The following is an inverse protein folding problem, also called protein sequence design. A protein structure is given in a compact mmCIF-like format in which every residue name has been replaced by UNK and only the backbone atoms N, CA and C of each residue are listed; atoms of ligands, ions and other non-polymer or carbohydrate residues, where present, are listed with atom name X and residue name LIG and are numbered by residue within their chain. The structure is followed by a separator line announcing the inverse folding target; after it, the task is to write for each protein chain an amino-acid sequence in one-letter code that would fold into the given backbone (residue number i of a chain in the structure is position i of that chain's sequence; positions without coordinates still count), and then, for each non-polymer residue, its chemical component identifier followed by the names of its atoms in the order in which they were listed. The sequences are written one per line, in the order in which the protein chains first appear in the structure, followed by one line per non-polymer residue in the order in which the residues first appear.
data_IF_507574388976
#
_entry.id   IF_507574388976
#
_cell.length_a   1.000
_cell.length_b   1.000
_cell.length_c   1.000
_cell.angle_alpha   90.00
_cell.angle_beta   90.00
_cell.angle_gamma   90.00
#
_symmetry.space_group_name_H-M   'P 1'
#
loop_
_entity.id
_entity.type
_entity.pdbx_description
1 polymer ?
#
# COMPACT_ATOMS: atom_id res chain seq x y z
N UNK A 1 -15.81 -62.57 22.80
CA UNK A 1 -15.13 -60.55 22.36
C UNK A 1 -16.17 -59.60 22.14
N UNK A 2 -17.28 -59.84 22.12
CA UNK A 2 -18.21 -58.85 22.39
C UNK A 2 -18.30 -57.70 23.45
N UNK A 3 -18.09 -58.23 24.16
CA UNK A 3 -18.26 -57.14 25.46
C UNK A 3 -16.97 -56.49 25.56
N UNK A 4 -15.93 -56.72 25.21
CA UNK A 4 -14.64 -55.42 25.02
C UNK A 4 -14.95 -53.84 23.85
N UNK A 5 -15.97 -54.46 22.43
CA UNK A 5 -16.32 -53.55 21.91
C UNK A 5 -17.20 -52.72 22.32
N UNK A 6 -17.67 -53.17 23.88
CA UNK A 6 -19.16 -52.13 24.47
C UNK A 6 -18.44 -51.40 25.28
N UNK A 7 -17.39 -51.87 25.83
CA UNK A 7 -16.46 -50.60 26.53
C UNK A 7 -15.41 -49.71 25.89
N UNK A 8 -14.85 -49.94 24.53
CA UNK A 8 -14.41 -49.10 23.41
C UNK A 8 -15.28 -48.27 22.95
N UNK A 9 -16.63 -48.63 22.81
CA UNK A 9 -17.32 -48.12 21.64
C UNK A 9 -18.18 -46.84 22.59
N UNK A 10 -17.85 -46.40 23.62
CA UNK A 10 -18.33 -45.13 24.38
C UNK A 10 -17.13 -44.56 24.14
N UNK A 11 -16.63 -43.66 23.04
CA UNK A 11 -15.79 -42.35 22.73
C UNK A 11 -16.43 -41.61 23.46
N UNK A 12 -17.06 -40.61 24.00
CA UNK A 12 -17.95 -40.05 24.55
C UNK A 12 -17.79 -38.60 23.17
N UNK A 13 -19.08 -39.35 22.35
CA UNK A 13 -20.06 -37.73 21.51
C UNK A 13 -19.85 -37.00 22.41
N UNK A 14 -19.10 -36.13 22.86
CA UNK A 14 -19.35 -34.89 23.23
C UNK A 14 -20.38 -34.31 22.44
N UNK A 15 -21.53 -33.87 22.77
CA UNK A 15 -22.42 -33.00 21.40
C UNK A 15 -22.05 -31.46 21.22
N UNK A 16 -21.13 -31.53 20.66
CA UNK A 16 -20.57 -30.24 19.79
C UNK A 16 -21.79 -29.91 19.38
N UNK A 17 -21.91 -28.27 20.53
CA UNK A 17 -22.92 -27.31 20.68
C UNK A 17 -22.66 -26.58 19.01
N UNK A 18 -23.70 -26.78 17.75
CA UNK A 18 -23.29 -25.62 16.76
C UNK A 18 -23.73 -24.74 16.91
N UNK A 19 -23.13 -23.29 16.25
CA UNK A 19 -23.57 -22.03 16.60
C UNK A 19 -23.31 -21.14 15.23
N UNK A 20 -24.22 -20.43 14.86
CA UNK A 20 -23.54 -19.55 14.10
C UNK A 20 -22.97 -18.14 13.89
N UNK A 21 -22.29 -18.00 13.53
CA UNK A 21 -21.23 -16.41 13.43
C UNK A 21 -22.00 -15.91 14.09
N UNK A 22 -23.07 -15.13 13.43
CA UNK A 22 -23.61 -13.82 13.66
C UNK A 22 -24.50 -14.20 15.46
N UNK A 23 -24.42 -15.16 15.66
CA UNK A 23 -24.57 -15.19 17.31
C UNK A 23 -24.04 -15.73 18.06
N UNK A 24 -22.31 -15.62 17.61
CA UNK A 24 -21.39 -15.94 18.12
C UNK A 24 -21.25 -14.66 19.67
N UNK A 25 -21.15 -13.68 18.90
CA UNK A 25 -20.85 -12.66 20.15
C UNK A 25 -22.16 -12.60 21.63
N UNK A 26 -23.74 -12.93 20.96
CA UNK A 26 -24.36 -13.05 22.00
C UNK A 26 -24.02 -14.40 22.67
N UNK A 27 -23.48 -15.34 22.11
CA UNK A 27 -23.43 -16.73 23.07
C UNK A 27 -22.03 -16.28 24.07
N UNK A 28 -21.32 -15.54 23.48
CA UNK A 28 -19.68 -15.23 24.52
C UNK A 28 -20.50 -14.65 25.70
N UNK A 29 -21.20 -13.65 25.14
CA UNK A 29 -22.15 -12.51 26.08
C UNK A 29 -22.93 -13.42 27.58
N UNK A 30 -23.65 -14.23 26.92
CA UNK A 30 -24.50 -15.08 27.80
C UNK A 30 -23.78 -15.86 28.38
N UNK A 31 -22.93 -16.79 28.21
CA UNK A 31 -21.17 -17.44 29.09
C UNK A 31 -20.92 -17.03 30.01
N UNK A 32 -20.13 -15.53 29.39
CA UNK A 32 -19.40 -14.60 30.54
C UNK A 32 -20.30 -14.17 31.57
N UNK A 33 -21.23 -14.26 31.24
CA UNK A 33 -23.24 -13.63 32.14
C UNK A 33 -22.95 -14.68 33.74
N UNK A 34 -22.89 -15.99 32.77
CA UNK A 34 -23.09 -17.39 33.53
C UNK A 34 -21.84 -17.31 34.36
N UNK A 35 -20.54 -17.14 33.86
CA UNK A 35 -19.63 -17.18 34.97
C UNK A 35 -19.16 -16.21 35.47
N UNK A 36 -19.33 -15.01 35.49
CA UNK A 36 -19.72 -14.02 36.67
C UNK A 36 -20.36 -14.52 38.11
N UNK A 37 -21.84 -14.83 37.08
CA UNK A 37 -22.57 -14.99 38.53
C UNK A 37 -22.24 -16.56 39.67
N UNK A 38 -21.19 -17.24 38.49
CA UNK A 38 -20.75 -18.45 39.15
C UNK A 38 -19.42 -17.67 40.44
N UNK A 39 -18.75 -16.84 39.87
CA UNK A 39 -17.39 -16.26 40.36
C UNK A 39 -18.17 -15.93 41.73
N UNK A 40 -18.90 -14.82 41.22
CA UNK A 40 -20.16 -13.92 42.26
C UNK A 40 -20.17 -14.99 43.46
N UNK A 41 -20.83 -16.14 43.62
CA UNK A 41 -21.24 -17.06 44.10
C UNK A 41 -19.68 -17.76 45.14
N UNK A 42 -19.11 -18.14 44.30
CA UNK A 42 -18.34 -18.76 44.70
C UNK A 42 -16.96 -17.61 45.96
N UNK A 43 -16.98 -16.61 45.38
CA UNK A 43 -16.34 -15.14 46.16
C UNK A 43 -17.65 -15.22 47.83
N UNK A 44 -18.67 -14.96 47.44
CA UNK A 44 -19.21 -15.12 48.82
C UNK A 44 -19.16 -16.14 49.69
N UNK A 45 -19.11 -17.80 48.87
CA UNK A 45 -18.39 -18.50 50.06
C UNK A 45 -16.95 -18.15 50.58
N UNK A 46 -16.37 -17.40 50.50
CA UNK A 46 -14.86 -17.07 50.91
C UNK A 46 -15.22 -15.91 51.51
N UNK A 47 -15.83 -15.43 51.23
CA UNK A 47 -16.40 -14.04 52.25
C UNK A 47 -16.74 -13.97 53.47
N UNK A 48 -17.66 -15.72 53.29
CA UNK A 48 -18.46 -16.12 54.47
C UNK A 48 -17.30 -16.63 55.16
N UNK A 49 -16.35 -17.51 54.86
CA UNK A 49 -14.95 -18.23 55.44
C UNK A 49 -14.10 -16.92 56.21
N UNK A 50 -14.20 -15.89 55.20
CA UNK A 50 -13.24 -14.86 56.07
C UNK A 50 -14.35 -14.62 57.16
N UNK A 51 -15.65 -13.71 57.42
CA UNK A 51 -16.55 -13.33 58.70
C UNK A 51 -15.79 -14.29 59.14
N UNK A 52 -16.23 -15.58 59.11
CA UNK A 52 -16.16 -16.65 60.55
C UNK A 52 -14.93 -16.31 61.23
N UNK A 53 -13.98 -16.07 60.30
CA UNK A 53 -12.50 -16.23 60.77
C UNK A 53 -11.92 -15.42 61.58
N UNK A 54 -12.90 -14.24 61.45
CA UNK A 54 -12.83 -12.76 61.53
C UNK A 54 -13.27 -12.54 62.86
N UNK A 55 -14.29 -13.15 63.11
CA UNK A 55 -15.62 -13.07 64.36
C UNK A 55 -14.49 -14.33 65.17
N UNK A 56 -13.98 -14.89 64.89
CA UNK A 56 -13.34 -16.22 65.40
C UNK A 56 -11.60 -15.26 66.09
N UNK A 57 -11.08 -14.49 65.76
CA UNK A 57 -9.89 -13.68 65.78
C UNK A 57 -10.24 -13.00 66.58
N UNK A 58 -11.50 -12.56 66.44
CA UNK A 58 -12.18 -11.27 67.61
C UNK A 58 -12.41 -12.01 69.10
N UNK A 59 -12.30 -13.18 68.77
CA UNK A 59 -12.79 -13.67 70.42
C UNK A 59 -11.57 -14.49 70.99
N UNK A 60 -10.44 -14.33 70.27
CA UNK A 60 -9.15 -14.99 70.32
C UNK A 60 -8.13 -13.75 70.93
N UNK A 61 -8.80 -12.57 70.17
CA UNK A 61 -7.90 -11.26 70.70
C UNK A 61 -8.44 -11.11 71.98
N UNK A 62 -9.94 -11.33 72.08
CA UNK A 62 -10.20 -10.34 73.89
C UNK A 62 -9.85 -11.91 74.80
N UNK A 63 -9.51 -13.11 74.28
CA UNK A 63 -8.42 -14.38 74.88
C UNK A 63 -7.36 -13.61 75.38
N UNK A 64 -6.62 -12.72 74.58
CA UNK A 64 -5.25 -12.58 74.87
C UNK A 64 -5.30 -11.02 76.01
N UNK A 65 -6.57 -10.75 75.67
CA UNK A 65 -6.48 -9.38 76.66
C UNK A 65 -6.68 -9.71 78.04
N UNK A 66 -7.35 -10.61 77.98
CA UNK A 66 -7.48 -10.87 79.44
C UNK A 66 -7.16 -11.56 80.38
N UNK A 67 -5.74 -12.56 79.32
CA UNK A 67 -4.99 -13.64 79.82
C UNK A 67 -3.90 -12.99 81.29
N UNK A 68 -4.13 -13.71 81.64
CA UNK A 68 -2.99 -13.45 83.52
C UNK A 68 -1.58 -13.75 83.00
N UNK A 69 -0.41 -13.00 83.06
CA UNK A 69 0.87 -13.48 82.68
C UNK A 69 1.44 -14.57 84.05
N UNK A 70 2.31 -15.14 83.37
CA UNK A 70 2.79 -15.92 84.25
C UNK A 70 4.13 -14.85 85.56
N UNK A 71 4.48 -15.80 86.98
CA UNK A 71 5.04 -14.68 87.83
C UNK A 71 6.26 -14.70 86.86
N UNK A 72 7.20 -13.37 86.66
CA UNK A 72 8.42 -12.75 85.91
C UNK A 72 8.55 -11.47 86.24
N UNK A 73 10.05 -11.27 86.25
CA UNK A 73 10.99 -10.15 86.73
C UNK A 73 10.02 -9.06 86.03
N UNK A 74 9.66 -7.58 86.65
CA UNK A 74 9.16 -6.89 86.19
C UNK A 74 9.71 -6.11 84.79
N UNK A 75 10.78 -5.84 84.47
CA UNK A 75 11.03 -5.36 83.24
C UNK A 75 10.54 -6.92 82.20
N UNK A 76 10.34 -7.99 81.99
CA UNK A 76 10.12 -9.16 81.13
C UNK A 76 8.55 -8.73 81.18
N UNK A 77 7.67 -8.24 82.35
CA UNK A 77 6.18 -8.24 81.96
C UNK A 77 5.93 -6.89 81.87
N UNK A 78 6.69 -6.06 82.22
CA UNK A 78 6.23 -4.64 81.18
C UNK A 78 6.02 -4.63 79.60
N UNK A 79 7.32 -5.58 79.38
CA UNK A 79 8.23 -5.01 77.83
C UNK A 79 6.97 -6.31 77.29
N UNK A 80 6.37 -7.67 78.14
CA UNK A 80 5.47 -8.54 77.19
C UNK A 80 3.81 -7.70 77.49
N UNK A 81 3.82 -7.18 78.11
CA UNK A 81 2.31 -6.47 78.60
C UNK A 81 2.22 -5.47 77.44
N UNK A 82 3.19 -4.59 77.23
CA UNK A 82 3.13 -3.26 76.01
C UNK A 82 3.49 -4.01 74.48
N UNK A 83 3.90 -5.42 74.46
CA UNK A 83 3.67 -5.92 73.11
C UNK A 83 2.03 -6.98 73.00
N UNK A 84 1.77 -7.55 74.02
CA UNK A 84 0.25 -8.14 73.76
C UNK A 84 -0.26 -6.63 73.35
N UNK A 85 -0.67 -5.97 74.04
CA UNK A 85 -1.36 -4.53 73.63
C UNK A 85 -1.28 -4.05 72.35
N UNK A 86 0.23 -3.81 71.77
CA UNK A 86 0.47 -3.67 70.36
C UNK A 86 -0.14 -4.35 69.21
N UNK A 87 -0.06 -5.98 69.94
CA UNK A 87 -0.80 -6.94 69.13
C UNK A 87 -2.34 -6.49 69.10
N UNK A 88 -2.54 -6.61 69.85
CA UNK A 88 -4.35 -6.57 70.43
C UNK A 88 -4.55 -5.40 69.14
N UNK A 89 -3.91 -3.86 69.34
CA UNK A 89 -4.16 -2.69 68.10
C UNK A 89 -4.35 -3.11 66.87
N UNK A 90 -3.27 -3.63 66.92
CA UNK A 90 -2.85 -4.25 65.22
C UNK A 90 -4.07 -5.17 64.29
N UNK A 91 -4.21 -5.77 65.70
CA UNK A 91 -4.92 -6.90 64.97
C UNK A 91 -6.78 -6.38 64.88
N UNK A 92 -7.23 -5.20 65.60
CA UNK A 92 -8.27 -4.64 65.67
C UNK A 92 -8.42 -3.96 64.36
N UNK A 93 -7.12 -3.13 64.75
CA UNK A 93 -7.05 -2.26 62.71
C UNK A 93 -7.07 -2.85 61.18
N UNK A 94 -7.11 -4.18 61.77
CA UNK A 94 -6.98 -5.54 60.40
C UNK A 94 -8.90 -5.85 60.39
N UNK A 95 -8.95 -6.00 61.94
CA UNK A 95 -10.53 -6.74 61.90
C UNK A 95 -11.67 -5.39 61.12
N UNK A 96 -11.22 -3.96 61.69
CA UNK A 96 -12.00 -3.23 61.38
C UNK A 96 -11.99 -2.59 59.77
N UNK A 97 -11.09 -3.38 58.71
CA UNK A 97 -10.87 -3.28 57.49
C UNK A 97 -11.49 -4.52 56.54
N UNK A 98 -11.89 -5.58 57.61
CA UNK A 98 -12.13 -6.67 56.80
C UNK A 98 -13.84 -6.46 56.45
N UNK A 99 -14.42 -6.13 55.64
CA UNK A 99 -15.57 -5.98 54.95
C UNK A 99 -15.97 -6.32 54.42
N UNK A 100 -17.30 -7.13 54.07
CA UNK A 100 -17.51 -7.89 52.84
C UNK A 100 -18.50 -6.94 51.78
N UNK A 101 -17.53 -6.73 50.53
CA UNK A 101 -18.06 -5.62 49.43
C UNK A 101 -19.03 -5.87 48.38
N UNK A 102 -19.47 -5.06 47.24
CA UNK A 102 -20.67 -6.08 46.64
C UNK A 102 -20.13 -6.73 45.89
N UNK A 103 -20.64 -7.76 45.44
CA UNK A 103 -20.64 -9.26 45.00
C UNK A 103 -20.30 -9.01 43.83
N UNK A 104 -19.53 -8.03 42.99
CA UNK A 104 -19.26 -7.57 41.59
C UNK A 104 -17.73 -7.71 41.80
N UNK A 105 -17.30 -8.06 40.00
CA UNK A 105 -16.12 -8.49 40.43
C UNK A 105 -14.79 -7.28 40.28
N UNK A 106 -15.44 -6.16 40.26
CA UNK A 106 -14.57 -4.72 40.10
C UNK A 106 -14.70 -4.55 42.25
N UNK A 107 -15.48 -4.84 42.46
CA UNK A 107 -15.44 -4.40 44.24
C UNK A 107 -14.64 -5.51 44.45
N UNK A 108 -14.74 -6.80 44.49
CA UNK A 108 -13.85 -8.10 44.70
C UNK A 108 -12.77 -7.62 45.07
N UNK A 109 -11.85 -7.52 43.22
CA UNK A 109 -11.05 -7.26 43.11
C UNK A 109 -10.21 -5.59 43.73
N UNK A 110 -11.06 -5.23 44.20
CA UNK A 110 -10.59 -3.74 45.14
C UNK A 110 -10.21 -4.21 46.73
N UNK A 111 -11.21 -4.57 46.97
CA UNK A 111 -11.66 -5.70 48.39
C UNK A 111 -9.79 -6.22 48.32
N UNK A 112 -9.70 -7.08 47.58
CA UNK A 112 -8.59 -8.36 47.77
C UNK A 112 -7.44 -7.08 47.70
N UNK A 113 -7.09 -6.35 47.01
CA UNK A 113 -5.92 -5.21 46.92
C UNK A 113 -5.45 -4.08 47.96
N UNK A 114 -6.81 -4.20 48.60
CA UNK A 114 -6.79 -3.20 50.33
C UNK A 114 -6.39 -4.00 51.10
N UNK A 115 -7.34 -4.97 51.22
CA UNK A 115 -7.22 -6.20 52.31
C UNK A 115 -5.55 -7.32 52.60
N UNK A 116 -5.27 -7.51 51.21
CA UNK A 116 -3.81 -7.80 51.66
C UNK A 116 -2.54 -6.53 51.85
N UNK A 117 -2.75 -5.76 51.23
CA UNK A 117 -2.18 -4.60 51.72
C UNK A 117 -1.86 -4.54 52.75
N UNK A 118 -2.98 -4.43 53.98
CA UNK A 118 -3.32 -4.41 55.02
C UNK A 118 -2.77 -5.36 55.89
N UNK A 119 -3.38 -6.88 55.52
CA UNK A 119 -2.65 -7.80 56.41
C UNK A 119 -1.28 -8.16 56.53
N UNK A 120 -0.86 -7.88 55.04
CA UNK A 120 1.01 -7.49 55.50
C UNK A 120 1.50 -6.58 56.28
N UNK A 121 1.28 -5.21 56.14
CA UNK A 121 1.58 -3.95 56.82
C UNK A 121 1.11 -4.59 58.47
N UNK A 122 0.08 -5.24 58.87
CA UNK A 122 0.06 -5.59 59.91
C UNK A 122 0.52 -6.67 60.80
N UNK A 123 1.11 -8.03 59.94
CA UNK A 123 2.06 -8.41 60.23
C UNK A 123 3.57 -8.07 60.12
N UNK A 124 3.94 -7.02 59.66
CA UNK A 124 5.40 -6.15 59.78
C UNK A 124 5.27 -5.59 60.59
N UNK A 125 4.33 -4.76 61.32
CA UNK A 125 3.93 -3.93 62.64
C UNK A 125 4.07 -5.24 63.54
N UNK A 126 3.64 -5.84 63.85
CA UNK A 126 3.60 -6.89 65.00
C UNK A 126 4.65 -7.98 65.54
N UNK A 127 5.79 -8.30 64.36
CA UNK A 127 6.27 -9.57 64.39
C UNK A 127 7.41 -8.70 66.06
N UNK A 128 7.94 -7.79 65.69
CA UNK A 128 8.80 -7.91 67.50
C UNK A 128 7.68 -7.77 68.51
N UNK A 129 6.53 -7.33 68.20
CA UNK A 129 5.45 -7.61 69.68
C UNK A 129 4.95 -9.13 69.37
N UNK A 130 4.58 -9.86 68.46
CA UNK A 130 4.71 -10.93 69.07
C UNK A 130 5.93 -12.01 69.34
N UNK A 131 6.99 -11.80 69.16
CA UNK A 131 8.22 -12.60 70.05
C UNK A 131 8.24 -12.46 71.26
N UNK A 132 8.18 -10.97 72.09
CA UNK A 132 7.99 -10.59 73.48
C UNK A 132 6.64 -11.11 73.34
N UNK A 133 5.20 -10.82 73.00
CA UNK A 133 4.01 -11.39 73.87
C UNK A 133 4.11 -12.87 74.21
N UNK A 134 4.84 -13.77 72.59
CA UNK A 134 4.45 -14.94 73.12
C UNK A 134 5.05 -15.59 74.11
N UNK A 135 6.29 -15.10 74.75
CA UNK A 135 6.80 -15.57 76.00
C UNK A 135 6.24 -15.72 77.24
N UNK A 136 4.91 -14.62 77.21
CA UNK A 136 4.21 -14.62 78.42
C UNK A 136 2.96 -14.87 78.14
N UNK A 137 2.38 -15.08 76.75
CA UNK A 137 0.95 -15.82 76.81
C UNK A 137 1.43 -17.06 75.34
N UNK A 138 1.91 -17.81 75.71
CA UNK A 138 2.19 -18.75 74.30
C UNK A 138 1.49 -19.19 73.66
N UNK A 139 -0.01 -19.62 74.54
CA UNK A 139 -1.40 -20.28 74.14
C UNK A 139 -1.77 -19.19 73.04
N UNK A 140 -2.49 -17.98 73.77
CA UNK A 140 -2.93 -17.00 72.87
C UNK A 140 -2.68 -16.02 71.77
N UNK A 141 -1.24 -16.24 71.80
CA UNK A 141 -0.47 -15.22 70.79
C UNK A 141 -0.44 -16.29 69.60
N UNK A 142 -0.54 -17.63 70.33
CA UNK A 142 -0.54 -19.05 69.46
C UNK A 142 -2.08 -18.72 68.21
N UNK A 143 -2.93 -18.70 69.20
CA UNK A 143 -3.95 -18.87 68.54
C UNK A 143 -4.50 -17.70 67.81
N UNK A 144 -4.00 -16.79 67.95
CA UNK A 144 -4.17 -15.10 67.02
C UNK A 144 -3.84 -15.04 65.74
N UNK A 145 -2.42 -15.60 65.92
CA UNK A 145 -1.27 -15.68 64.68
C UNK A 145 -2.08 -17.06 64.05
N UNK A 146 -2.62 -17.89 64.27
CA UNK A 146 -3.29 -19.26 63.76
C UNK A 146 -4.39 -18.28 63.02
N UNK A 147 -5.25 -18.03 63.43
CA UNK A 147 -6.48 -16.82 62.70
C UNK A 147 -6.09 -16.11 61.49
N UNK A 148 -5.15 -15.27 62.01
CA UNK A 148 -4.31 -14.60 60.82
C UNK A 148 -3.56 -15.37 59.59
N UNK A 149 -2.87 -16.09 60.09
CA UNK A 149 -2.47 -16.94 58.98
C UNK A 149 -3.81 -17.66 57.97
N UNK A 150 -4.81 -17.80 58.66
CA UNK A 150 -5.72 -18.83 58.04
C UNK A 150 -6.85 -17.21 57.21
N UNK A 151 -7.02 -16.26 57.49
CA UNK A 151 -7.06 -14.39 56.81
C UNK A 151 -6.52 -15.00 55.56
N UNK A 152 -5.02 -15.21 55.44
CA UNK A 152 -4.24 -15.13 54.77
C UNK A 152 -4.23 -15.86 53.74
N UNK A 153 -4.60 -17.51 53.99
CA UNK A 153 -4.83 -18.48 53.39
C UNK A 153 -5.73 -18.09 52.42
N UNK A 154 -7.04 -17.92 53.09
CA UNK A 154 -8.56 -17.10 52.30
C UNK A 154 -8.47 -15.95 51.18
N UNK A 155 -7.37 -15.54 52.10
CA UNK A 155 -6.97 -14.24 50.49
C UNK A 155 -6.67 -14.76 49.36
N UNK A 156 -5.43 -15.51 50.08
CA UNK A 156 -4.59 -16.35 48.58
C UNK A 156 -6.08 -17.04 48.03
N UNK A 157 -6.87 -17.87 48.38
CA UNK A 157 -8.03 -18.52 47.80
C UNK A 157 -8.80 -17.38 47.24
N UNK A 158 -8.96 -16.10 47.35
CA UNK A 158 -10.14 -14.87 46.67
C UNK A 158 -8.97 -14.70 45.29
N UNK A 159 -7.86 -14.42 45.54
CA UNK A 159 -6.47 -14.09 44.78
C UNK A 159 -6.67 -15.14 42.87
N UNK A 160 -6.28 -16.42 43.53
CA UNK A 160 -6.55 -16.92 42.86
C UNK A 160 -8.17 -16.99 41.61
N UNK A 161 -8.88 -17.01 42.31
CA UNK A 161 -10.69 -16.95 41.85
C UNK A 161 -10.69 -15.77 41.08
N UNK A 162 -10.04 -14.43 41.38
CA UNK A 162 -9.60 -13.25 40.88
C UNK A 162 -8.69 -13.57 39.33
N UNK A 163 -7.91 -14.23 39.47
CA UNK A 163 -7.13 -14.20 38.88
C UNK A 163 -7.50 -15.01 37.54
N UNK A 164 -7.76 -15.89 38.37
CA UNK A 164 -8.80 -17.32 36.91
C UNK A 164 -9.68 -16.25 36.22
N UNK A 165 -10.53 -15.93 36.77
CA UNK A 165 -11.15 -14.82 36.10
C UNK A 165 -10.84 -13.60 34.98
N UNK A 166 -9.63 -13.17 35.37
CA UNK A 166 -9.19 -12.09 34.73
C UNK A 166 -8.79 -12.39 33.85
N UNK A 167 -8.24 -13.51 33.27
CA UNK A 167 -7.75 -14.53 32.00
C UNK A 167 -8.69 -14.76 31.38
N UNK A 168 -10.40 -15.32 32.31
CA UNK A 168 -11.30 -15.66 31.41
C UNK A 168 -11.56 -14.13 30.34
N UNK A 169 -11.69 -13.24 31.38
CA UNK A 169 -12.35 -11.94 30.43
C UNK A 169 -11.61 -11.40 29.60
N UNK A 170 -10.28 -11.61 29.86
CA UNK A 170 -9.09 -10.85 28.78
C UNK A 170 -9.40 -12.08 27.30
N UNK A 171 -9.52 -13.05 27.44
CA UNK A 171 -9.64 -14.20 26.60
C UNK A 171 -10.94 -13.71 25.72
N UNK A 172 -11.86 -13.46 26.28
CA UNK A 172 -13.50 -13.02 25.99
C UNK A 172 -13.40 -11.74 25.06
N UNK A 173 -12.49 -10.68 25.19
CA UNK A 173 -12.38 -9.40 24.72
C UNK A 173 -11.49 -10.01 23.20
N UNK A 174 -10.69 -10.72 23.59
CA UNK A 174 -9.79 -11.28 22.39
C UNK A 174 -10.84 -11.79 21.52
N UNK A 175 -12.04 -12.78 21.36
CA UNK A 175 -13.01 -13.22 20.67
C UNK A 175 -13.73 -12.10 20.13
N UNK A 176 -14.24 -10.98 21.27
CA UNK A 176 -15.12 -10.10 20.24
C UNK A 176 -14.32 -8.92 19.19
N UNK A 177 -12.67 -8.64 19.45
CA UNK A 177 -12.10 -8.72 18.62
C UNK A 177 -11.96 -8.90 17.45
N UNK A 178 -11.76 -10.62 17.24
CA UNK A 178 -11.55 -11.16 16.01
C UNK A 178 -12.93 -11.48 15.27
N UNK A 179 -13.93 -11.58 16.24
CA UNK A 179 -15.24 -11.56 15.77
C UNK A 179 -15.52 -9.96 14.77
N UNK A 180 -15.39 -8.88 15.22
CA UNK A 180 -15.38 -7.71 14.28
C UNK A 180 -14.33 -7.53 13.08
N UNK A 181 -13.05 -8.09 13.58
CA UNK A 181 -11.94 -7.92 12.43
C UNK A 181 -12.64 -9.23 11.26
N UNK A 182 -13.02 -10.93 11.42
CA UNK A 182 -14.03 -11.14 10.22
C UNK A 182 -14.76 -10.19 9.62
N UNK A 183 -16.07 -10.09 10.70
CA UNK A 183 -16.59 -8.73 9.75
C UNK A 183 -16.26 -7.66 9.12
N UNK A 184 -15.26 -6.44 9.25
CA UNK A 184 -14.92 -5.94 8.35
C UNK A 184 -13.75 -6.74 7.19
N UNK A 185 -13.04 -7.98 7.48
CA UNK A 185 -12.72 -8.56 6.43
C UNK A 185 -13.62 -8.78 5.18
N UNK A 186 -14.81 -9.31 5.59
CA UNK A 186 -15.90 -9.82 4.93
C UNK A 186 -16.65 -8.84 4.36
N UNK A 187 -17.12 -7.52 4.65
CA UNK A 187 -17.44 -6.34 3.91
C UNK A 187 -16.03 -5.44 3.04
N UNK A 188 -15.06 -6.12 3.65
CA UNK A 188 -13.81 -5.28 2.58
C UNK A 188 -13.92 -6.48 0.97
N UNK A 189 -14.04 -7.71 1.61
CA UNK A 189 -14.32 -8.82 -0.04
C UNK A 189 -15.20 -8.29 -0.94
N UNK A 190 -16.93 -8.16 0.16
CA UNK A 190 -17.88 -8.13 -0.49
C UNK A 190 -17.56 -6.55 -1.57
N UNK A 191 -16.47 -5.65 -0.91
CA UNK A 191 -17.13 -4.25 -1.66
C UNK A 191 -16.24 -4.38 -2.64
N UNK A 192 -14.80 -4.80 -2.76
CA UNK A 192 -14.06 -5.33 -3.56
C UNK A 192 -14.41 -5.90 -4.56
N UNK A 193 -15.66 -7.15 -4.56
CA UNK A 193 -16.02 -8.02 -5.17
C UNK A 193 -17.44 -7.01 -6.29
N UNK A 194 -18.01 -6.04 -5.45
CA UNK A 194 -18.68 -5.36 -5.86
C UNK A 194 -17.86 -4.34 -7.32
N UNK A 195 -16.55 -3.54 -6.83
CA UNK A 195 -15.60 -3.03 -7.39
C UNK A 195 -15.57 -3.44 -8.95
N UNK A 196 -15.23 -5.14 -8.69
CA UNK A 196 -14.58 -5.90 -9.69
C UNK A 196 -15.64 -6.12 -10.89
N UNK A 197 -16.89 -5.94 -10.38
CA UNK A 197 -18.16 -6.34 -11.38
C UNK A 197 -18.61 -5.03 -11.94
N UNK A 198 -18.27 -3.97 -11.46
CA UNK A 198 -18.36 -2.87 -12.07
C UNK A 198 -17.57 -2.19 -13.38
N UNK A 199 -16.07 -2.76 -12.60
CA UNK A 199 -15.07 -2.42 -13.43
C UNK A 199 -15.73 -3.31 -14.64
N UNK A 200 -15.57 -4.59 -14.55
CA UNK A 200 -15.57 -5.77 -15.55
C UNK A 200 -17.08 -4.97 -15.97
N UNK A 201 -18.16 -4.57 -16.27
CA UNK A 201 -19.06 -4.30 -17.15
C UNK A 201 -18.31 -2.59 -17.32
N UNK A 202 -17.99 -2.21 -17.41
CA UNK A 202 -17.41 -0.72 -17.91
C UNK A 202 -16.44 -1.92 -18.90
N UNK A 203 -15.48 -2.43 -18.82
CA UNK A 203 -14.41 -2.85 -19.91
C UNK A 203 -15.29 -3.48 -20.82
N UNK A 204 -16.69 -3.93 -20.59
CA UNK A 204 -17.33 -4.53 -22.00
C UNK A 204 -17.81 -3.12 -22.77
N UNK A 205 -18.44 -2.47 -21.95
CA UNK A 205 -18.44 -1.01 -22.65
C UNK A 205 -17.47 -0.84 -24.00
N UNK A 206 -16.11 -0.42 -23.15
CA UNK A 206 -15.25 -0.11 -23.81
C UNK A 206 -14.72 -1.15 -24.73
N UNK A 207 -14.97 -2.67 -24.41
CA UNK A 207 -14.42 -3.71 -25.72
C UNK A 207 -15.43 -3.31 -26.77
N UNK A 208 -16.61 -2.68 -26.45
CA UNK A 208 -17.91 -2.92 -27.38
C UNK A 208 -17.68 -1.43 -28.35
N UNK A 209 -17.04 -0.50 -28.05
CA UNK A 209 -17.40 0.63 -28.60
C UNK A 209 -15.43 0.56 -29.41
N UNK A 210 -14.36 -0.39 -28.64
CA UNK A 210 -13.26 -0.58 -29.72
C UNK A 210 -13.73 -1.32 -30.36
N UNK A 211 -14.26 -2.24 -30.79
CA UNK A 211 -15.01 -3.37 -31.73
C UNK A 211 -15.60 -2.69 -33.02
N UNK A 212 -16.43 -1.52 -32.17
CA UNK A 212 -17.21 -0.48 -33.36
C UNK A 212 -16.14 0.03 -34.38
N UNK A 213 -15.28 0.95 -33.29
CA UNK A 213 -14.33 1.61 -33.67
C UNK A 213 -13.40 1.12 -35.22
N UNK A 214 -13.19 -0.23 -34.51
CA UNK A 214 -12.48 -1.49 -35.59
C UNK A 214 -13.04 -1.50 -36.47
N UNK A 215 -14.26 -2.39 -36.14
CA UNK A 215 -15.24 -2.21 -37.74
C UNK A 215 -15.41 -1.11 -38.32
N UNK A 216 -15.29 0.36 -38.19
CA UNK A 216 -15.99 1.36 -38.87
C UNK A 216 -14.24 2.03 -39.91
N UNK A 217 -12.93 1.52 -39.00
CA UNK A 217 -11.77 1.58 -39.89
C UNK A 217 -11.66 0.87 -40.81
N UNK A 218 -12.50 -0.62 -40.56
CA UNK A 218 -12.37 -1.86 -41.76
C UNK A 218 -13.09 -1.12 -42.40
N UNK A 219 -14.18 -1.05 -42.62
CA UNK A 219 -15.21 -0.58 -43.85
C UNK A 219 -14.43 0.65 -44.35
N UNK A 220 -14.06 1.53 -43.47
CA UNK A 220 -13.40 3.18 -43.98
C UNK A 220 -12.30 2.36 -45.39
N UNK A 221 -11.38 1.46 -44.73
CA UNK A 221 -10.52 0.85 -45.86
C UNK A 221 -10.87 0.09 -47.05
N UNK A 222 -11.98 -0.28 -46.85
CA UNK A 222 -12.61 -1.10 -48.27
C UNK A 222 -13.26 0.08 -49.26
N UNK A 223 -13.33 1.18 -48.74
CA UNK A 223 -14.19 2.63 -49.74
C UNK A 223 -12.77 2.69 -51.23
N UNK A 224 -13.84 3.62 -51.62
CA UNK A 224 -12.83 3.80 -52.88
C UNK A 224 -12.00 5.01 -53.08
N UNK A 225 -12.33 5.84 -51.51
CA UNK A 225 -11.73 7.11 -51.03
C UNK A 225 -10.59 6.52 -50.59
N UNK A 226 -10.78 5.30 -49.82
CA UNK A 226 -9.39 4.93 -49.35
C UNK A 226 -8.66 4.80 -50.02
N UNK A 227 -8.89 3.97 -51.06
CA UNK A 227 -8.26 3.70 -52.35
C UNK A 227 -7.42 5.04 -53.15
N UNK A 228 -7.80 5.75 -52.79
CA UNK A 228 -7.59 7.16 -53.59
C UNK A 228 -6.63 8.21 -52.58
N UNK A 229 -6.65 7.47 -51.22
CA UNK A 229 -6.23 9.00 -50.65
C UNK A 229 -4.75 7.65 -50.13
N UNK A 230 -5.06 6.71 -50.37
CA UNK A 230 -3.37 5.49 -50.32
C UNK A 230 -2.45 5.64 -51.39
N UNK A 231 -3.27 5.78 -52.77
CA UNK A 231 -2.41 6.17 -53.79
C UNK A 231 -2.02 7.81 -53.57
N UNK A 232 -2.56 8.64 -53.02
CA UNK A 232 -2.56 9.84 -53.33
C UNK A 232 -1.06 9.82 -52.01
N UNK A 233 -0.97 9.56 -51.33
CA UNK A 233 0.04 9.34 -50.21
C UNK A 233 1.66 8.71 -50.60
N UNK A 234 1.26 7.81 -51.39
CA UNK A 234 2.31 7.32 -52.15
C UNK A 234 2.63 7.94 -53.30
N UNK A 235 2.21 8.30 -54.38
CA UNK A 235 2.10 9.43 -54.68
C UNK A 235 2.73 10.73 -54.62
N UNK A 236 2.74 11.04 -53.74
CA UNK A 236 3.01 12.12 -52.84
C UNK A 236 4.69 11.91 -52.36
N UNK A 237 4.76 10.75 -51.07
CA UNK A 237 5.99 10.27 -50.90
C UNK A 237 6.92 10.24 -52.53
N UNK A 238 6.53 9.38 -53.71
CA UNK A 238 7.13 9.44 -54.77
C UNK A 238 7.96 10.77 -55.07
N UNK A 239 6.55 11.30 -55.21
CA UNK A 239 7.23 13.12 -56.00
C UNK A 239 8.11 13.62 -54.74
N UNK A 240 8.20 13.73 -53.65
CA UNK A 240 9.04 14.10 -52.66
C UNK A 240 10.52 13.69 -52.55
N UNK A 241 10.41 12.41 -52.82
CA UNK A 241 11.56 11.64 -52.96
C UNK A 241 12.49 12.00 -54.55
N UNK A 242 11.59 12.42 -55.59
CA UNK A 242 12.41 12.99 -56.92
C UNK A 242 12.63 14.44 -56.53
N UNK A 243 12.36 15.51 -55.78
CA UNK A 243 12.36 16.46 -55.76
C UNK A 243 13.63 16.76 -55.23
N UNK A 244 13.83 15.86 -53.32
CA UNK A 244 15.05 15.78 -52.97
C UNK A 244 16.37 15.45 -53.90
N UNK A 245 15.84 13.87 -55.11
CA UNK A 245 17.29 13.26 -56.02
C UNK A 245 17.21 15.20 -56.89
N UNK A 246 16.76 15.61 -57.13
CA UNK A 246 16.83 16.72 -58.25
C UNK A 246 17.82 17.98 -57.28
N UNK A 247 16.90 18.05 -56.18
CA UNK A 247 17.84 19.28 -54.77
C UNK A 247 19.71 18.44 -54.92
N UNK A 248 19.49 17.22 -54.79
CA UNK A 248 21.10 16.95 -54.46
C UNK A 248 21.92 16.67 -55.98
N UNK A 249 20.95 16.46 -56.95
CA UNK A 249 22.05 16.31 -58.28
C UNK A 249 22.67 18.03 -58.55
N UNK A 250 21.64 18.75 -58.07
CA UNK A 250 21.63 20.27 -58.53
C UNK A 250 23.05 20.37 -57.52
N UNK A 251 23.05 20.01 -56.41
CA UNK A 251 23.99 20.04 -55.23
C UNK A 251 25.40 19.71 -56.22
N UNK A 252 25.41 18.69 -56.21
CA UNK A 252 26.48 18.22 -56.75
C UNK A 252 27.00 18.65 -58.09
N UNK A 253 25.98 19.03 -58.91
CA UNK A 253 26.56 19.65 -60.00
C UNK A 253 27.50 21.18 -59.45
N UNK A 254 27.19 22.01 -58.64
CA UNK A 254 27.91 22.87 -58.24
C UNK A 254 29.32 22.53 -56.91
N UNK A 255 29.06 21.56 -56.72
CA UNK A 255 30.23 20.96 -55.78
C UNK A 255 31.94 20.89 -56.14
N UNK A 256 31.61 20.82 -57.25
CA UNK A 256 33.36 20.85 -57.80
C UNK A 256 33.94 22.12 -57.95
N UNK A 257 33.34 23.20 -57.85
CA UNK A 257 33.49 24.77 -58.26
C UNK A 257 33.96 24.89 -56.71
N UNK A 258 33.62 25.03 -55.82
CA UNK A 258 33.09 25.33 -54.53
C UNK A 258 34.84 25.81 -54.08
N UNK A 259 35.71 25.38 -54.68
CA UNK A 259 37.24 25.73 -54.03
C UNK A 259 37.14 27.35 -54.91
N UNK A 260 36.34 27.30 -56.64
CA UNK A 260 37.04 28.36 -57.36
C UNK A 260 35.89 29.47 -56.00
N UNK A 261 34.87 29.36 -55.70
CA UNK A 261 33.84 29.92 -55.20
C UNK A 261 34.40 30.41 -54.14
N UNK A 262 34.92 29.66 -53.10
CA UNK A 262 35.92 29.80 -51.72
C UNK A 262 36.42 31.15 -51.71
N UNK A 263 37.60 30.71 -52.76
CA UNK A 263 38.49 31.35 -53.37
C UNK A 263 38.11 32.88 -53.85
N UNK A 264 36.97 33.13 -54.43
CA UNK A 264 36.36 34.09 -54.77
C UNK A 264 35.48 35.18 -53.80
N UNK A 265 35.32 34.71 -52.91
CA UNK A 265 34.69 34.94 -51.40
C UNK A 265 35.79 35.43 -50.88
N UNK A 266 37.24 34.55 -50.87
CA UNK A 266 38.70 35.80 -50.16
C UNK A 266 39.02 36.41 -50.65
N UNK A 267 38.87 36.36 -52.08
CA UNK A 267 39.57 37.75 -52.78
C UNK A 267 38.51 39.28 -52.91
N UNK A 268 37.15 38.60 -52.71
CA UNK A 268 36.65 39.82 -52.60
C UNK A 268 36.81 40.34 -50.77
N UNK A 269 36.75 39.39 -49.77
CA UNK A 269 37.03 40.27 -48.22
C UNK A 269 38.55 40.45 -48.64
N UNK A 270 39.18 40.68 -49.15
CA UNK A 270 40.85 40.78 -49.27
C UNK A 270 40.71 41.78 -50.08
N UNK A 271 39.48 42.72 -50.21
CA UNK A 271 39.90 43.87 -51.46
C UNK A 271 40.24 43.74 -52.68
N UNK A 272 40.88 42.35 -53.17
CA UNK A 272 41.83 42.20 -54.33
C UNK A 272 40.86 41.86 -55.51
N UNK A 273 39.64 41.35 -55.67
CA UNK A 273 38.61 42.23 -56.45
C UNK A 273 37.21 41.85 -55.56
N UNK A 274 36.53 43.29 -56.05
CA UNK A 274 35.16 43.62 -55.21
C UNK A 274 34.34 42.97 -56.12
N UNK A 275 33.61 41.96 -55.54
CA UNK A 275 32.33 41.19 -56.27
C UNK A 275 30.95 42.53 -55.91
N UNK A 276 30.52 42.43 -56.69
CA UNK A 276 28.58 43.54 -56.57
C UNK A 276 27.89 42.31 -55.50
N UNK A 277 26.98 43.59 -54.92
CA UNK A 277 26.06 42.54 -53.74
C UNK A 277 25.44 41.97 -54.38
N UNK A 278 25.25 41.63 -56.22
CA UNK A 278 24.73 40.75 -56.39
C UNK A 278 25.13 39.35 -56.31
N UNK A 279 26.50 39.37 -57.42
CA UNK A 279 27.26 38.64 -57.08
C UNK A 279 27.89 37.72 -55.92
N UNK A 280 27.90 38.30 -54.61
CA UNK A 280 28.20 38.12 -53.41
C UNK A 280 26.92 37.44 -53.03
N UNK A 281 25.68 37.57 -52.96
CA UNK A 281 24.55 36.91 -53.09
C UNK A 281 24.50 35.48 -53.84
N UNK A 282 24.74 35.52 -55.17
CA UNK A 282 24.82 34.96 -56.26
C UNK A 282 26.02 33.65 -55.61
N UNK A 283 27.01 34.01 -55.24
CA UNK A 283 28.03 33.49 -54.45
C UNK A 283 27.31 32.13 -53.39
N UNK A 284 27.29 32.98 -52.67
CA UNK A 284 26.99 32.63 -51.32
C UNK A 284 25.13 31.16 -51.75
N UNK A 285 24.57 31.44 -52.32
CA UNK A 285 23.27 30.54 -52.95
C UNK A 285 24.24 29.44 -53.49
N UNK A 286 25.14 29.44 -54.31
CA UNK A 286 25.87 28.34 -55.37
C UNK A 286 26.72 27.46 -54.35
N UNK A 287 26.78 28.02 -53.20
CA UNK A 287 27.96 27.51 -51.98
C UNK A 287 26.72 26.61 -51.11
N UNK A 288 25.30 26.89 -50.68
CA UNK A 288 24.36 26.29 -49.76
C UNK A 288 23.26 25.91 -50.11
N UNK A 289 22.50 26.53 -51.17
CA UNK A 289 21.09 26.32 -52.10
C UNK A 289 21.00 26.46 -53.56
N UNK A 290 22.45 26.19 -54.16
CA UNK A 290 21.99 26.37 -55.68
C UNK A 290 20.31 26.52 -56.50
N UNK A 291 19.31 25.84 -56.05
CA UNK A 291 17.80 25.54 -56.35
C UNK A 291 17.29 26.80 -56.52
N UNK A 292 17.47 27.30 -56.11
CA UNK A 292 16.53 28.71 -55.32
C UNK A 292 16.85 29.69 -56.31
N UNK A 293 18.01 29.65 -57.00
CA UNK A 293 18.80 30.90 -57.71
C UNK A 293 18.42 30.77 -59.34
N UNK A 294 17.84 31.91 -59.71
CA UNK A 294 17.05 32.18 -61.05
C UNK A 294 18.17 31.50 -61.82
N UNK A 295 17.62 30.61 -63.49
CA UNK A 295 18.32 29.96 -64.79
C UNK A 295 18.99 31.01 -65.60
N UNK A 296 18.40 32.65 -65.27
CA UNK A 296 19.12 33.21 -66.03
C UNK A 296 20.83 33.61 -65.18
N UNK A 297 19.76 33.98 -63.96
CA UNK A 297 21.27 34.85 -63.16
C UNK A 297 22.27 33.58 -62.76
N UNK A 298 22.11 32.22 -63.00
CA UNK A 298 23.18 31.23 -62.85
C UNK A 298 23.70 31.17 -64.24
N UNK A 299 23.49 31.29 -65.36
CA UNK A 299 23.81 31.61 -66.40
C UNK A 299 24.55 32.43 -66.68
N UNK A 300 24.34 34.10 -65.90
CA UNK A 300 25.28 34.67 -66.03
C UNK A 300 25.99 35.18 -65.21
N UNK A 301 26.19 34.30 -64.00
CA UNK A 301 27.26 34.33 -63.18
C UNK A 301 28.11 33.24 -63.46
N UNK A 302 27.69 32.25 -63.96
CA UNK A 302 28.45 31.24 -64.67
C UNK A 302 29.26 31.38 -65.53
N UNK A 303 29.01 32.53 -66.48
CA UNK A 303 29.48 33.15 -67.53
C UNK A 303 30.66 33.84 -67.18
N UNK A 304 30.54 34.90 -65.94
CA UNK A 304 31.13 35.45 -65.54
C UNK A 304 32.24 34.39 -64.90
N UNK A 305 32.00 33.43 -64.30
CA UNK A 305 33.05 32.39 -63.33
C UNK A 305 33.58 31.81 -64.54
N UNK A 306 33.25 31.55 -65.44
CA UNK A 306 33.92 31.12 -66.71
C UNK A 306 35.45 32.22 -67.69
N UNK A 307 34.64 33.12 -67.25
CA UNK A 307 35.69 34.18 -67.80
C UNK A 307 37.17 34.66 -67.01
N UNK A 308 36.56 34.27 -65.45
CA UNK A 308 38.07 34.41 -64.48
C UNK A 308 38.68 33.23 -64.60
N UNK A 309 37.95 32.05 -64.58
CA UNK A 309 38.99 30.84 -65.06
C UNK A 309 39.89 30.60 -66.01
N UNK A 310 38.92 31.29 -67.19
CA UNK A 310 40.20 30.98 -68.79
C UNK A 310 41.10 32.25 -68.62
N UNK A 311 41.03 33.35 -67.97
CA UNK A 311 42.13 34.31 -67.95
C UNK A 311 42.99 33.93 -66.55
N UNK A 312 43.14 32.90 -65.86
CA UNK A 312 43.83 32.67 -64.54
C UNK A 312 44.00 33.15 -63.35
N UNK A 313 42.69 34.25 -63.69
CA UNK A 313 42.59 34.95 -62.56
C UNK A 313 42.28 34.52 -60.97
N UNK A 314 41.85 33.16 -60.76
CA UNK A 314 41.66 32.67 -59.71
C UNK A 314 43.39 31.64 -59.07
N UNK A 315 44.56 31.98 -59.65
CA UNK A 315 45.44 31.13 -59.75
C UNK A 315 45.27 29.90 -59.36
N UNK A 316 44.54 28.95 -59.70
CA UNK A 316 44.26 27.57 -59.70
C UNK A 316 45.19 26.75 -61.14
N UNK A 317 45.71 25.50 -60.12
CA UNK A 317 46.59 24.47 -61.11
C UNK A 317 45.86 24.32 -62.09
N UNK A 318 46.58 24.23 -63.25
CA UNK A 318 46.08 24.21 -64.64
C UNK A 318 44.98 22.81 -64.72
N UNK A 319 45.15 21.72 -64.35
CA UNK A 319 44.35 20.52 -64.10
C UNK A 319 42.93 20.75 -63.10
N UNK A 320 43.23 21.68 -62.15
CA UNK A 320 41.77 22.05 -61.28
C UNK A 320 41.14 22.86 -62.17
N UNK A 321 41.32 24.04 -63.02
CA UNK A 321 41.46 25.26 -63.66
C UNK A 321 40.12 24.36 -64.58
N UNK A 322 41.29 23.60 -65.71
CA UNK A 322 40.59 22.61 -66.63
C UNK A 322 39.28 21.95 -66.31
N UNK A 323 39.23 21.41 -65.29
CA UNK A 323 38.25 20.91 -64.36
C UNK A 323 37.03 21.64 -64.00
N UNK A 324 37.36 23.04 -63.41
CA UNK A 324 36.06 23.80 -63.00
C UNK A 324 35.35 24.54 -64.96
N UNK A 325 36.22 24.82 -65.26
CA UNK A 325 35.70 25.37 -66.86
C UNK A 325 34.68 24.15 -67.48
N UNK A 326 34.92 23.05 -67.38
CA UNK A 326 34.52 22.08 -68.08
C UNK A 326 33.54 21.97 -67.21
N UNK A 327 33.03 21.94 -65.39
CA UNK A 327 32.01 22.17 -64.73
C UNK A 327 31.15 23.41 -65.13
N UNK A 328 31.31 24.51 -65.01
CA UNK A 328 31.02 25.87 -65.47
C UNK A 328 30.15 25.61 -66.88
N UNK A 329 30.79 25.37 -67.72
CA UNK A 329 30.35 24.54 -68.91
C UNK A 329 28.85 24.33 -68.49
N UNK A 330 28.52 22.85 -67.86
CA UNK A 330 27.66 21.71 -67.75
C UNK A 330 26.77 22.59 -66.70
N UNK A 331 27.43 23.67 -65.69
CA UNK A 331 26.26 23.93 -65.15
C UNK A 331 25.51 24.81 -65.69
N UNK A 332 26.19 25.26 -66.70
CA UNK A 332 24.94 26.71 -67.79
C UNK A 332 24.13 25.56 -68.81
N UNK A 333 24.27 24.58 -68.91
CA UNK A 333 23.88 23.69 -70.25
C UNK A 333 22.55 22.92 -69.61
N UNK A 334 22.75 22.65 -68.39
CA UNK A 334 21.85 21.60 -67.73
C UNK A 334 21.25 22.56 -65.91
N UNK A 335 21.44 23.50 -65.68
CA UNK A 335 20.59 24.17 -64.22
C UNK A 335 19.50 24.13 -64.87
N UNK A 336 19.49 25.08 -66.13
CA UNK A 336 17.45 25.39 -66.65
C UNK A 336 16.65 24.35 -66.56
N UNK A 337 16.95 23.00 -66.90
CA UNK A 337 16.44 21.71 -66.91
C UNK A 337 16.34 21.50 -65.62
N UNK A 338 16.85 21.53 -64.75
CA UNK A 338 16.80 20.70 -63.56
C UNK A 338 16.34 21.69 -62.90
N UNK A 339 16.24 23.16 -62.61
CA UNK A 339 15.31 23.60 -62.16
C UNK A 339 14.02 23.66 -62.59
N UNK A 340 13.66 23.59 -63.68
CA UNK A 340 12.39 23.37 -64.71
C UNK A 340 11.63 21.94 -64.04
N UNK A 341 12.39 21.14 -63.94
CA UNK A 341 12.14 19.67 -63.36
C UNK A 341 11.47 20.04 -61.71
N UNK A 342 12.95 20.52 -61.10
CA UNK A 342 12.08 21.21 -59.18
C UNK A 342 11.00 21.69 -59.38
N UNK A 343 10.75 22.52 -60.04
CA UNK A 343 9.46 23.47 -59.98
C UNK A 343 8.49 22.88 -60.77
N UNK A 344 8.46 21.83 -61.58
CA UNK A 344 7.21 20.89 -61.68
C UNK A 344 7.07 19.98 -60.65
N UNK A 345 8.05 19.10 -60.08
CA UNK A 345 7.61 18.38 -59.48
C UNK A 345 6.85 19.20 -57.87
N UNK A 346 7.53 20.44 -57.02
CA UNK A 346 6.77 21.25 -56.43
C UNK A 346 5.82 21.72 -56.10
N UNK A 347 5.25 21.51 -57.95
CA UNK A 347 3.69 21.94 -57.90
C UNK A 347 2.76 20.93 -58.08
N UNK A 348 3.27 19.77 -58.32
CA UNK A 348 2.76 18.21 -58.30
C UNK A 348 2.65 18.00 -56.74
N UNK A 349 3.40 18.04 -55.69
CA UNK A 349 3.55 17.70 -54.64
C UNK A 349 2.45 18.60 -53.53
N UNK A 350 2.43 19.95 -54.34
CA UNK A 350 1.13 21.05 -53.99
C UNK A 350 -0.13 20.60 -54.44
N UNK A 351 -0.10 20.25 -55.47
CA UNK A 351 -1.05 19.64 -56.02
C UNK A 351 -2.00 18.21 -55.04
N UNK A 352 -1.01 17.20 -54.94
CA UNK A 352 -1.11 16.14 -53.99
C UNK A 352 -1.64 16.57 -52.73
N UNK A 353 -1.07 17.30 -52.12
CA UNK A 353 -1.36 17.55 -50.55
C UNK A 353 -2.49 18.53 -50.45
N UNK A 354 -2.71 19.61 -51.67
CA UNK A 354 -4.59 20.06 -51.59
C UNK A 354 -5.40 19.03 -51.95
N UNK A 355 -5.18 18.18 -52.66
CA UNK A 355 -6.27 16.70 -52.80
C UNK A 355 -6.36 15.83 -51.30
N UNK A 356 -5.32 15.48 -51.30
CA UNK A 356 -5.01 14.38 -49.76
C UNK A 356 -5.90 15.33 -48.47
N UNK A 357 -5.85 16.82 -48.60
CA UNK A 357 -6.66 17.92 -47.72
C UNK A 357 -8.05 18.15 -47.63
N UNK A 358 -8.01 17.78 -48.99
CA UNK A 358 -9.81 17.78 -49.56
C UNK A 358 -10.60 16.20 -49.58
N UNK A 359 -9.80 15.50 -48.65
CA UNK A 359 -10.39 14.01 -48.50
C UNK A 359 -10.48 13.81 -47.42
N UNK A 360 -12.21 14.13 -46.89
CA UNK A 360 -12.67 13.28 -45.14
C UNK A 360 -12.35 12.06 -44.94
N UNK A 361 -11.97 11.54 -45.45
CA UNK A 361 -11.55 10.36 -44.98
C UNK A 361 -10.37 10.33 -44.23
N UNK A 362 -9.43 11.42 -44.62
CA UNK A 362 -7.87 11.35 -43.57
C UNK A 362 -8.24 11.94 -42.19
N UNK A 363 -9.24 13.04 -41.84
CA UNK A 363 -9.62 13.63 -40.66
C UNK A 363 -10.73 12.43 -40.10
N UNK A 364 -11.69 11.51 -40.59
CA UNK A 364 -12.23 10.68 -39.77
C UNK A 364 -11.19 9.46 -39.42
N UNK A 365 -9.87 9.03 -40.34
CA UNK A 365 -9.19 7.87 -39.95
C UNK A 365 -8.80 8.58 -39.16
N UNK A 366 -7.87 9.61 -38.95
CA UNK A 366 -6.77 10.51 -37.53
C UNK A 366 -7.80 10.17 -36.12
N UNK A 367 -9.32 10.37 -36.31
CA UNK A 367 -10.09 10.60 -35.37
C UNK A 367 -10.14 9.28 -34.87
N UNK A 368 -11.27 8.16 -35.39
CA UNK A 368 -10.89 6.86 -35.15
C UNK A 368 -9.58 6.36 -35.12
N UNK A 369 -8.39 6.42 -35.13
CA UNK A 369 -7.49 5.94 -34.81
C UNK A 369 -6.93 6.38 -33.37
N UNK A 370 -7.31 7.39 -33.07
CA UNK A 370 -7.00 8.15 -31.50
C UNK A 370 -7.57 8.03 -31.03
N UNK A 371 -9.35 7.39 -30.99
CA UNK A 371 -10.14 7.30 -30.19
C UNK A 371 -9.90 6.22 -29.60
N UNK A 372 -9.87 4.47 -30.97
CA UNK A 372 -9.38 3.35 -30.92
C UNK A 372 -7.84 3.36 -29.53
N UNK A 373 -7.20 3.69 -29.81
CA UNK A 373 -5.86 4.25 -28.99
C UNK A 373 -6.08 4.40 -27.43
N UNK A 374 -6.99 5.57 -27.03
CA UNK A 374 -7.80 6.07 -26.35
C UNK A 374 -8.46 4.88 -25.36
N UNK A 375 -9.00 4.22 -25.79
CA UNK A 375 -9.88 3.07 -25.57
C UNK A 375 -9.19 1.97 -25.28
N UNK A 376 -8.34 1.61 -26.19
CA UNK A 376 -7.43 0.45 -25.47
C UNK A 376 -6.18 0.79 -24.40
N UNK A 377 -6.00 2.11 -24.05
CA UNK A 377 -5.23 2.48 -23.22
C UNK A 377 -6.31 2.29 -21.90
N UNK A 378 -7.31 2.92 -22.15
CA UNK A 378 -8.35 2.63 -21.18
C UNK A 378 -8.89 1.35 -20.71
N UNK A 379 -9.23 0.32 -21.52
CA UNK A 379 -9.26 -1.16 -21.49
C UNK A 379 -7.99 -1.40 -20.55
N UNK A 380 -6.73 -2.06 -21.11
CA UNK A 380 -5.73 -2.24 -20.47
C UNK A 380 -5.18 -1.50 -18.65
N UNK A 381 -5.82 -0.69 -18.36
CA UNK A 381 -5.77 0.14 -16.96
C UNK A 381 -7.04 -0.52 -16.09
N UNK A 382 -8.06 -0.85 -16.91
CA UNK A 382 -9.21 -1.49 -16.14
C UNK A 382 -8.95 -2.68 -16.17
N UNK A 383 -8.01 -3.74 -16.88
CA UNK A 383 -7.77 -5.10 -16.96
C UNK A 383 -6.57 -5.02 -15.81
N UNK A 384 -5.45 -4.00 -15.25
CA UNK A 384 -4.90 -4.28 -14.70
C UNK A 384 -5.60 -3.87 -13.12
N UNK A 385 -6.61 -2.95 -13.00
CA UNK A 385 -7.34 -2.70 -11.94
C UNK A 385 -7.94 -4.21 -11.35
N UNK A 386 -8.80 -4.39 -11.64
CA UNK A 386 -9.11 -6.19 -11.48
C UNK A 386 -8.54 -6.88 -11.32
N UNK A 387 -6.84 -7.09 -11.53
CA UNK A 387 -5.72 -8.13 -11.90
C UNK A 387 -5.15 -7.68 -10.45
N UNK A 388 -4.91 -6.30 -9.93
CA UNK A 388 -5.05 -5.79 -8.70
C UNK A 388 -5.81 -6.17 -7.70
N UNK A 389 -7.43 -6.15 -7.69
CA UNK A 389 -8.16 -6.19 -7.33
C UNK A 389 -8.33 -7.52 -6.40
N UNK A 390 -7.80 -8.78 -7.73
CA UNK A 390 -8.35 -9.98 -7.33
C UNK A 390 -7.13 -10.03 -6.98
N UNK A 391 -6.18 -10.10 -7.08
CA UNK A 391 -4.68 -10.41 -5.99
C UNK A 391 -4.75 -9.53 -4.61
N UNK A 392 -5.46 -8.50 -4.39
CA UNK A 392 -5.66 -8.29 -2.83
C UNK A 392 -6.97 -9.25 -2.44
N UNK A 393 -7.90 -9.56 -3.12
CA UNK A 393 -8.69 -10.58 -2.47
C UNK A 393 -8.15 -11.83 -2.22
N UNK A 394 -7.52 -12.27 -3.13
CA UNK A 394 -6.76 -13.68 -2.42
C UNK A 394 -5.97 -13.63 -1.13
N UNK A 395 -5.01 -12.51 -0.65
CA UNK A 395 -4.32 -11.97 0.39
C UNK A 395 -5.68 -11.75 1.42
N UNK A 396 -6.86 -11.38 1.14
CA UNK A 396 -7.48 -10.86 2.29
C UNK A 396 -8.76 -12.55 2.69
N UNK A 397 -8.76 -13.24 1.82
CA UNK A 397 -9.43 -14.47 1.69
C UNK A 397 -8.29 -15.45 2.60
N UNK A 398 -6.86 -15.30 2.65
CA UNK A 398 -6.39 -16.02 3.03
C UNK A 398 -6.55 -15.72 4.87
N UNK A 399 -6.47 -14.13 5.28
CA UNK A 399 -6.53 -13.87 6.46
C UNK A 399 -7.97 -14.21 6.72
N UNK A 400 -9.01 -14.24 6.37
CA UNK A 400 -10.26 -14.61 6.82
C UNK A 400 -10.28 -15.85 6.93
N UNK A 401 -9.76 -16.86 6.26
CA UNK A 401 -9.44 -18.10 6.77
C UNK A 401 -8.38 -18.18 8.19
N UNK A 402 -7.42 -17.83 8.10
CA UNK A 402 -6.73 -17.68 9.71
C UNK A 402 -7.50 -17.12 10.38
N UNK A 403 -8.32 -16.23 10.86
CA UNK A 403 -8.91 -15.73 11.57
C UNK A 403 -9.76 -16.49 11.85
N UNK A 404 -10.64 -17.09 10.90
CA UNK A 404 -11.78 -18.09 11.65
C UNK A 404 -11.42 -18.98 12.41
N UNK A 405 -9.97 -19.57 11.98
CA UNK A 405 -9.18 -20.77 12.80
C UNK A 405 -8.96 -20.12 14.14
N UNK A 406 -8.13 -19.10 14.27
CA UNK A 406 -7.85 -18.99 15.45
C UNK A 406 -9.10 -18.04 16.38
N UNK A 407 -10.10 -17.66 15.51
CA UNK A 407 -11.54 -17.87 16.33
C UNK A 407 -11.97 -18.74 16.87
N UNK A 408 -11.98 -19.76 16.04
CA UNK A 408 -12.72 -21.51 16.52
C UNK A 408 -11.59 -21.93 17.71
N UNK A 409 -10.19 -21.53 17.61
CA UNK A 409 -9.30 -22.64 18.39
C UNK A 409 -9.43 -21.19 19.99
N UNK A 410 -9.95 -20.01 19.55
CA UNK A 410 -10.34 -19.30 20.79
C UNK A 410 -11.53 -19.52 21.61
N UNK A 411 -12.55 -19.74 20.74
CA UNK A 411 -13.67 -20.41 21.16
C UNK A 411 -14.11 -21.53 21.99
N UNK A 412 -12.77 -22.55 21.43
CA UNK A 412 -12.63 -23.95 22.23
C UNK A 412 -12.22 -24.27 23.26
N UNK A 413 -11.31 -23.19 23.80
CA UNK A 413 -10.77 -22.79 24.68
C UNK A 413 -11.20 -22.72 25.96
N UNK A 414 -12.63 -22.09 25.48
CA UNK A 414 -13.88 -21.41 26.60
C UNK A 414 -14.53 -22.88 26.70
N UNK A 415 -14.81 -23.47 25.10
CA UNK A 415 -16.18 -24.57 25.32
C UNK A 415 -16.10 -24.63 23.62
N UNK A 416 -16.00 -26.94 23.82
CA UNK A 416 -15.95 -27.20 22.75
C UNK A 416 -17.41 -26.72 21.73
N UNK A 417 -17.28 -26.45 20.86
CA UNK A 417 -18.29 -25.50 19.81
C UNK A 417 -17.84 -25.47 18.69
N UNK A 418 -19.10 -26.18 17.30
CA UNK A 418 -18.86 -25.82 15.96
C UNK A 418 -19.03 -24.65 15.68
N UNK A 419 -18.21 -23.44 15.16
CA UNK A 419 -18.77 -22.08 14.61
C UNK A 419 -19.18 -22.39 12.65
N UNK A 420 -20.27 -21.79 12.87
CA UNK A 420 -20.72 -22.20 11.18
C UNK A 420 -20.62 -20.63 10.83
N UNK A 421 -19.61 -20.41 10.34
CA UNK A 421 -19.39 -18.90 9.56
C UNK A 421 -20.52 -19.32 8.08
N UNK A 422 -21.43 -18.36 8.17
CA UNK A 422 -22.27 -18.12 7.28
C UNK A 422 -21.76 -16.64 6.27
#
# INVERSE_FOLDING_TARGET
MKWLKKIIGRENRQETTEIAFHKLEDWVADKLKADLDDFSRSAALIFAEIEDTAEQLVRDIGTLETAEPPEMPPRALKVGLAARDNIIKQINMLIEKINTPEMDYSAIREFYATADTNLETTLEKSVKSHHSARYLFPKEVGEVVSDVRDVRKLLNKLKLLIDEKEDQIGNLDEISGTIQSIIDIQDDITERNSRIRNAGSELNDFRHESDEHAARLEKLSESAEWSSFVKLETELKQACEERDDIETSVMELFMPLNKAFKRMKKQDASERRTLSAKQKKLLDMCLENPIEMDAADVTDFMTDVYKLLENDVLGLKDRKREKAIGQTKQIMDSFASKKDAHRVISSQIRKIEDQISGLTISETKTTLERELAAKNERIARIEQEIENLRGNLKIRGKELEDQKNNLSSAVNSIKTVHIIFD
#
